data_IF_888093992778
#
_entry.id   IF_888093992778
#
_cell.length_a   1.000
_cell.length_b   1.000
_cell.length_c   1.000
_cell.angle_alpha   90.00
_cell.angle_beta   90.00
_cell.angle_gamma   90.00
#
_symmetry.space_group_name_H-M   'P 1'
#
loop_
_entity.id
_entity.type
_entity.pdbx_description
1 polymer ?
#
# COMPACT_ATOMS: atom_id res chain seq x y z
N UNK A 1 -27.85 -5.04 22.40
CA UNK A 1 -27.82 -3.61 22.72
C UNK A 1 -28.65 -2.54 21.73
N UNK A 2 -29.78 -1.91 22.39
CA UNK A 2 -30.51 -1.33 21.46
C UNK A 2 -30.51 0.00 21.52
N UNK A 3 -30.63 0.75 20.63
CA UNK A 3 -30.69 2.30 20.53
C UNK A 3 -31.82 2.58 21.46
N UNK A 4 -31.40 3.70 22.24
CA UNK A 4 -32.60 4.66 23.31
C UNK A 4 -33.87 5.43 21.86
N UNK A 5 -34.60 5.71 22.19
CA UNK A 5 -35.51 6.54 21.20
C UNK A 5 -35.01 7.96 21.08
N UNK A 6 -34.12 8.27 21.87
CA UNK A 6 -33.69 9.63 22.07
C UNK A 6 -32.27 9.76 21.42
N UNK A 7 -31.62 8.67 21.28
CA UNK A 7 -30.56 8.36 20.11
C UNK A 7 -30.47 8.12 18.93
N UNK A 8 -31.87 7.40 18.68
CA UNK A 8 -32.63 7.47 16.93
C UNK A 8 -33.14 8.93 16.83
N UNK A 9 -33.62 9.80 17.54
CA UNK A 9 -34.10 10.94 17.55
C UNK A 9 -33.01 11.63 16.84
N UNK A 10 -31.94 11.98 17.94
CA UNK A 10 -30.67 12.82 17.49
C UNK A 10 -30.34 12.05 16.31
N UNK A 11 -29.85 11.13 15.78
CA UNK A 11 -29.54 10.31 14.67
C UNK A 11 -30.14 11.19 13.49
N UNK A 12 -31.34 11.02 13.27
CA UNK A 12 -32.28 11.42 12.42
C UNK A 12 -31.96 13.07 12.16
N UNK A 13 -32.55 13.65 13.45
CA UNK A 13 -31.78 15.08 13.16
C UNK A 13 -30.65 15.45 12.29
N UNK A 14 -29.81 15.01 13.23
CA UNK A 14 -28.21 14.71 12.60
C UNK A 14 -28.18 14.75 10.98
N UNK A 15 -28.83 13.39 10.73
CA UNK A 15 -28.82 13.57 9.27
C UNK A 15 -29.74 14.22 8.55
N UNK A 16 -31.05 14.74 8.67
CA UNK A 16 -31.38 15.72 8.28
C UNK A 16 -31.09 17.05 8.17
N UNK A 17 -30.27 17.21 9.06
CA UNK A 17 -29.34 18.71 9.09
C UNK A 17 -28.90 19.08 8.01
N UNK A 18 -27.98 17.68 7.43
CA UNK A 18 -26.91 17.46 6.53
C UNK A 18 -25.87 18.83 6.52
N UNK A 19 -25.39 18.71 7.96
CA UNK A 19 -24.07 19.72 7.90
C UNK A 19 -22.83 18.90 7.93
N UNK A 20 -21.42 20.09 8.24
CA UNK A 20 -20.30 19.24 8.91
C UNK A 20 -20.47 19.65 10.30
N UNK A 21 -20.04 18.29 11.31
CA UNK A 21 -20.04 18.42 12.21
C UNK A 21 -19.22 17.64 13.11
N UNK A 22 -18.57 17.59 14.50
CA UNK A 22 -17.84 16.85 14.78
C UNK A 22 -18.59 14.85 14.87
N UNK A 23 -19.50 15.06 14.68
CA UNK A 23 -20.63 13.27 14.76
C UNK A 23 -21.33 13.53 12.99
N UNK A 24 -20.82 14.56 11.90
CA UNK A 24 -21.17 14.24 11.03
C UNK A 24 -20.39 15.01 9.84
N UNK A 25 -20.34 13.75 8.64
CA UNK A 25 -19.10 14.27 7.70
C UNK A 25 -19.51 14.54 6.34
N UNK A 26 -19.15 15.30 5.43
CA UNK A 26 -19.81 15.35 4.23
C UNK A 26 -18.14 15.06 3.02
N UNK A 27 -18.81 14.09 2.27
CA UNK A 27 -17.89 13.74 1.20
C UNK A 27 -18.67 13.75 0.15
N UNK A 28 -18.04 13.94 -1.21
CA UNK A 28 -18.00 13.58 -2.53
C UNK A 28 -18.21 11.81 -2.51
N UNK A 29 -18.69 11.53 -3.42
CA UNK A 29 -18.72 9.91 -3.60
C UNK A 29 -17.38 9.72 -3.77
N UNK A 30 -16.88 10.42 -4.76
CA UNK A 30 -15.47 9.92 -5.23
C UNK A 30 -14.39 10.08 -4.07
N UNK A 31 -14.18 10.30 -2.83
CA UNK A 31 -13.96 10.82 -1.97
C UNK A 31 -13.66 9.03 -0.92
N UNK A 32 -14.57 8.12 -1.34
CA UNK A 32 -14.28 6.42 -0.68
C UNK A 32 -13.93 5.85 -2.46
N UNK A 33 -13.77 6.40 -3.25
CA UNK A 33 -13.27 5.73 -4.86
C UNK A 33 -11.75 5.31 -4.49
N UNK A 34 -11.42 4.42 -5.56
CA UNK A 34 -10.07 4.26 -6.08
C UNK A 34 -10.50 3.81 -7.20
N UNK A 35 -9.11 3.56 -7.81
CA UNK A 35 -8.98 2.97 -8.63
C UNK A 35 -7.94 1.47 -8.60
N UNK A 36 -8.40 0.08 -8.33
CA UNK A 36 -7.47 -0.64 -8.16
C UNK A 36 -6.93 -1.27 -9.23
N UNK A 37 -5.56 -1.38 -8.83
CA UNK A 37 -4.42 -1.88 -10.36
C UNK A 37 -3.77 -2.56 -10.30
N UNK A 38 -3.12 -3.75 -10.87
CA UNK A 38 -1.49 -4.15 -10.86
C UNK A 38 -0.59 -3.54 -10.88
N UNK A 39 0.19 -3.36 -10.46
CA UNK A 39 1.69 -2.93 -10.88
C UNK A 39 2.40 -4.31 -11.39
N UNK A 40 3.49 -3.97 -12.17
CA UNK A 40 4.37 -5.28 -12.77
C UNK A 40 5.64 -4.84 -12.71
N UNK A 41 6.36 -5.77 -12.75
CA UNK A 41 7.97 -5.67 -12.66
C UNK A 41 8.88 -6.65 -13.12
N UNK A 42 9.96 -6.57 -14.02
CA UNK A 42 10.29 -7.47 -15.35
C UNK A 42 10.98 -8.52 -14.41
N UNK A 43 10.87 -9.92 -15.14
CA UNK A 43 11.26 -10.54 -14.37
C UNK A 43 12.93 -10.94 -14.64
N UNK A 44 13.51 -10.75 -14.27
CA UNK A 44 15.31 -10.86 -13.99
C UNK A 44 16.16 -12.05 -13.58
N UNK A 45 16.70 -12.42 -14.75
CA UNK A 45 17.64 -14.10 -14.54
C UNK A 45 18.90 -14.19 -15.15
N UNK A 46 19.56 -14.44 -14.26
CA UNK A 46 21.19 -14.26 -13.88
C UNK A 46 21.59 -15.47 -15.60
N UNK A 47 22.72 -15.14 -16.48
CA UNK A 47 23.33 -15.75 -17.34
C UNK A 47 22.04 -15.19 -19.30
N UNK A 48 20.99 -14.96 -18.89
CA UNK A 48 20.33 -14.47 -20.43
C UNK A 48 21.10 -13.82 -21.23
N UNK A 49 20.48 -13.68 -22.47
CA UNK A 49 21.20 -12.69 -23.62
C UNK A 49 20.04 -11.76 -23.68
N UNK A 50 19.96 -10.20 -23.25
CA UNK A 50 19.67 -9.30 -22.83
C UNK A 50 18.95 -8.74 -23.83
N UNK A 51 19.47 -9.24 -25.70
CA UNK A 51 19.10 -8.77 -26.97
C UNK A 51 18.09 -9.47 -27.78
N UNK A 52 17.92 -10.57 -27.05
CA UNK A 52 16.51 -11.49 -27.66
C UNK A 52 15.38 -11.60 -26.77
N UNK A 53 14.39 -11.75 -27.24
CA UNK A 53 13.26 -12.10 -27.52
C UNK A 53 13.36 -13.80 -27.09
N UNK A 54 12.43 -14.14 -25.87
CA UNK A 54 12.78 -15.61 -25.26
C UNK A 54 10.92 -16.24 -25.90
N UNK A 55 10.96 -17.04 -26.21
CA UNK A 55 9.80 -17.71 -26.56
C UNK A 55 8.86 -18.11 -24.71
N UNK A 56 7.63 -18.59 -24.98
CA UNK A 56 7.08 -18.95 -23.43
C UNK A 56 7.20 -19.97 -23.04
N UNK A 57 8.04 -21.31 -24.35
CA UNK A 57 8.79 -22.55 -23.51
C UNK A 57 10.00 -21.98 -22.95
N UNK A 58 10.80 -20.99 -23.07
CA UNK A 58 12.08 -20.78 -22.70
C UNK A 58 11.88 -19.64 -21.29
N UNK A 59 10.98 -19.05 -21.70
CA UNK A 59 10.24 -18.42 -20.73
C UNK A 59 10.37 -19.11 -19.32
N UNK A 60 9.02 -20.23 -19.09
CA UNK A 60 8.72 -21.21 -18.46
C UNK A 60 10.20 -21.84 -17.87
N UNK A 61 11.09 -22.61 -18.77
CA UNK A 61 12.13 -23.20 -18.37
C UNK A 61 13.35 -22.53 -17.01
N UNK A 62 13.40 -20.66 -17.46
CA UNK A 62 14.03 -19.76 -16.61
C UNK A 62 13.27 -19.73 -15.47
N UNK A 63 11.91 -19.61 -15.28
CA UNK A 63 11.44 -19.34 -14.09
C UNK A 63 11.57 -20.35 -13.12
N UNK A 64 11.99 -21.70 -13.94
CA UNK A 64 11.79 -23.33 -13.32
C UNK A 64 13.21 -23.38 -12.56
N UNK A 65 14.47 -23.09 -13.56
CA UNK A 65 15.23 -23.47 -13.23
C UNK A 65 16.80 -22.37 -12.87
N UNK A 66 16.53 -20.97 -13.40
CA UNK A 66 17.76 -20.09 -13.52
C UNK A 66 17.07 -19.28 -12.05
N UNK A 67 18.57 -18.70 -11.66
CA UNK A 67 18.96 -17.94 -10.48
C UNK A 67 17.92 -16.76 -10.50
N UNK A 68 17.03 -15.99 -10.13
CA UNK A 68 16.94 -14.49 -10.50
C UNK A 68 17.81 -13.73 -8.91
N UNK A 69 17.95 -12.78 -9.25
CA UNK A 69 18.63 -11.36 -8.99
C UNK A 69 18.24 -10.25 -9.29
N UNK A 70 18.24 -8.86 -8.42
CA UNK A 70 17.67 -7.61 -8.73
C UNK A 70 18.98 -7.05 -9.46
N UNK A 71 20.01 -7.60 -9.62
CA UNK A 71 21.28 -6.94 -10.75
C UNK A 71 21.18 -7.35 -12.23
N UNK A 72 20.28 -9.11 -12.13
CA UNK A 72 20.34 -10.09 -13.64
C UNK A 72 19.59 -9.05 -14.47
N UNK A 73 19.89 -8.39 -16.00
CA UNK A 73 18.97 -8.17 -17.12
C UNK A 73 17.66 -8.58 -17.09
N UNK A 74 16.64 -8.01 -17.21
CA UNK A 74 15.55 -8.39 -17.88
C UNK A 74 14.90 -9.61 -18.85
N UNK A 75 14.28 -10.31 -18.49
CA UNK A 75 14.01 -11.61 -19.54
C UNK A 75 12.50 -10.51 -20.55
N UNK A 76 13.13 -10.15 -21.79
CA UNK A 76 12.34 -10.04 -22.79
C UNK A 76 11.55 -10.87 -23.50
N UNK A 77 10.19 -10.37 -23.35
CA UNK A 77 9.10 -11.63 -24.00
C UNK A 77 8.77 -11.06 -25.69
N UNK A 78 9.01 -9.95 -25.71
CA UNK A 78 8.92 -9.19 -27.55
C UNK A 78 9.84 -7.93 -27.68
N UNK A 79 10.04 -8.12 -29.02
CA UNK A 79 10.68 -6.66 -29.33
C UNK A 79 9.78 -6.40 -30.87
N UNK A 80 9.42 -5.36 -30.76
CA UNK A 80 8.49 -4.59 -31.57
C UNK A 80 9.05 -4.15 -32.79
N UNK A 81 8.46 -4.36 -33.75
CA UNK A 81 9.24 -3.87 -35.15
C UNK A 81 9.25 -1.96 -34.87
N UNK A 82 9.36 -1.45 -36.19
CA UNK A 82 9.76 -0.03 -36.02
C UNK A 82 8.25 0.47 -36.19
N UNK A 83 8.43 1.77 -35.55
CA UNK A 83 7.05 2.64 -35.40
C UNK A 83 6.53 2.37 -34.39
N UNK A 84 6.88 1.68 -33.43
CA UNK A 84 6.33 1.70 -31.68
C UNK A 84 6.36 2.50 -31.03
N UNK A 85 6.04 3.49 -30.36
CA UNK A 85 6.52 4.71 -29.64
C UNK A 85 7.00 4.12 -27.86
N UNK A 86 7.81 4.26 -27.46
CA UNK A 86 7.67 3.83 -25.74
C UNK A 86 7.10 4.15 -25.08
N UNK A 87 6.35 3.30 -24.37
CA UNK A 87 5.08 4.07 -23.14
C UNK A 87 5.69 2.98 -22.00
N UNK A 88 6.52 3.36 -21.29
CA UNK A 88 6.94 2.78 -19.86
C UNK A 88 6.24 2.57 -18.88
N UNK A 89 5.27 3.70 -18.53
CA UNK A 89 3.79 3.34 -17.96
C UNK A 89 3.26 2.28 -18.10
N UNK A 90 2.95 1.86 -19.46
CA UNK A 90 2.35 1.01 -20.34
C UNK A 90 3.22 -0.59 -20.63
N UNK A 91 4.62 -0.48 -20.25
CA UNK A 91 5.27 -2.04 -20.17
C UNK A 91 5.79 -1.89 -21.66
N UNK A 92 5.83 -0.90 -22.64
CA UNK A 92 6.79 -0.92 -23.88
C UNK A 92 7.86 0.44 -23.60
N UNK A 93 9.10 -0.43 -23.43
CA UNK A 93 10.62 -0.11 -22.91
C UNK A 93 11.49 0.47 -23.76
N UNK A 94 11.67 1.32 -24.06
CA UNK A 94 12.82 1.63 -24.78
C UNK A 94 14.20 1.02 -24.98
N UNK A 95 14.64 0.07 -25.62
CA UNK A 95 15.98 -0.52 -25.81
C UNK A 95 16.72 -0.57 -27.08
N UNK A 96 18.00 -1.03 -26.87
CA UNK A 96 19.00 -1.29 -27.91
C UNK A 96 19.16 -2.77 -27.83
N UNK A 97 18.96 -3.36 -29.41
CA UNK A 97 18.83 -4.24 -29.37
C UNK A 97 19.92 -4.88 -30.39
N UNK A 98 21.04 -5.61 -30.71
CA UNK A 98 22.29 -5.47 -31.91
C UNK A 98 22.54 -4.23 -32.45
N UNK A 99 22.72 -3.63 -31.39
CA UNK A 99 23.17 -2.14 -31.81
C UNK A 99 22.33 -1.06 -32.49
N UNK A 100 20.44 -1.37 -32.41
CA UNK A 100 19.80 -0.95 -33.47
C UNK A 100 18.55 -0.42 -32.31
N UNK A 101 18.10 0.83 -32.19
CA UNK A 101 17.03 1.24 -31.31
C UNK A 101 15.72 0.25 -31.12
N UNK A 102 15.03 -0.15 -30.59
CA UNK A 102 13.66 -1.27 -30.50
C UNK A 102 12.55 -0.75 -29.45
N UNK A 103 11.75 -1.23 -29.57
CA UNK A 103 11.11 -1.14 -28.23
C UNK A 103 10.44 -2.89 -27.77
N UNK A 104 10.47 -2.93 -26.58
CA UNK A 104 10.33 -3.70 -25.75
C UNK A 104 9.73 -4.18 -24.87
N UNK A 105 8.71 -5.70 -24.68
CA UNK A 105 8.10 -5.85 -23.31
C UNK A 105 9.04 -6.61 -22.92
N UNK A 106 9.11 -6.67 -21.59
CA UNK A 106 9.21 -7.68 -19.94
C UNK A 106 8.37 -8.44 -20.06
N UNK A 107 8.81 -9.66 -19.72
CA UNK A 107 8.33 -10.41 -19.01
C UNK A 107 7.79 -10.00 -17.83
N UNK A 108 6.47 -10.45 -17.19
CA UNK A 108 6.20 -9.63 -15.98
C UNK A 108 6.78 -11.11 -14.84
N UNK A 109 7.28 -10.62 -13.47
CA UNK A 109 7.88 -11.13 -12.29
C UNK A 109 6.65 -11.67 -11.26
N UNK A 110 5.82 -12.20 -11.66
CA UNK A 110 4.70 -13.03 -10.39
C UNK A 110 5.12 -12.63 -8.60
N UNK A 111 6.58 -13.03 -8.41
CA UNK A 111 6.52 -12.46 -7.66
C UNK A 111 7.10 -11.11 -7.06
N UNK A 112 7.30 -10.64 -7.85
CA UNK A 112 7.55 -8.85 -7.78
C UNK A 112 6.20 -8.00 -8.32
N UNK A 113 5.03 -8.80 -8.31
CA UNK A 113 3.67 -7.99 -8.74
C UNK A 113 2.86 -7.64 -7.66
N UNK A 114 2.87 -6.51 -7.86
CA UNK A 114 1.84 -5.86 -6.77
C UNK A 114 0.91 -5.25 -7.31
N UNK A 115 -0.47 -4.63 -6.11
CA UNK A 115 -1.58 -4.16 -6.52
C UNK A 115 -1.50 -2.80 -5.69
N UNK A 116 -1.82 -1.71 -6.41
CA UNK A 116 -2.20 -0.23 -5.66
C UNK A 116 -3.37 0.00 -5.78
N UNK A 117 -3.81 0.93 -4.89
CA UNK A 117 -4.89 1.49 -4.83
C UNK A 117 -4.94 3.14 -4.71
N UNK A 118 -5.70 3.76 -6.23
CA UNK A 118 -4.92 4.89 -6.72
C UNK A 118 -6.51 5.81 -6.43
N UNK A 119 -6.43 6.70 -5.17
CA UNK A 119 -7.59 7.25 -5.12
C UNK A 119 -8.37 7.87 -6.27
N UNK A 120 -9.62 7.67 -6.83
CA UNK A 120 -10.42 8.87 -7.61
C UNK A 120 -9.86 10.17 -7.82
N UNK A 121 -9.90 11.05 -6.80
CA UNK A 121 -9.39 12.17 -6.52
C UNK A 121 -7.59 12.80 -6.68
N UNK A 122 -7.15 11.74 -6.65
CA UNK A 122 -5.52 11.83 -6.93
C UNK A 122 -5.40 12.64 -7.95
N UNK A 123 -4.88 13.58 -8.31
CA UNK A 123 -4.35 14.51 -9.25
C UNK A 123 -3.43 13.76 -9.95
N UNK A 124 -3.68 14.42 -11.27
CA UNK A 124 -3.18 13.35 -12.60
C UNK A 124 -3.64 11.68 -12.72
N UNK A 125 -4.38 11.19 -11.65
CA UNK A 125 -4.95 10.52 -11.67
C UNK A 125 -3.57 9.11 -11.58
N UNK A 126 -3.81 8.02 -12.30
CA UNK A 126 -2.59 6.98 -12.01
C UNK A 126 -1.68 6.68 -12.42
N UNK A 127 -1.12 7.66 -13.88
CA UNK A 127 -0.14 8.05 -14.33
C UNK A 127 1.15 8.79 -13.02
N UNK A 128 -0.08 9.86 -12.64
CA UNK A 128 1.02 11.23 -11.67
C UNK A 128 1.32 9.93 -10.52
N UNK A 129 0.10 9.31 -9.60
CA UNK A 129 0.55 8.12 -8.71
C UNK A 129 1.57 7.69 -8.98
N UNK A 130 1.67 6.93 -10.32
CA UNK A 130 2.57 5.74 -10.56
C UNK A 130 4.31 6.48 -9.98
N UNK A 131 4.14 7.42 -11.15
CA UNK A 131 5.49 8.62 -11.29
C UNK A 131 6.15 8.82 -10.03
N UNK A 132 5.22 9.51 -9.07
CA UNK A 132 5.61 9.84 -7.46
C UNK A 132 5.50 8.26 -6.64
N UNK A 133 4.77 7.65 -6.71
CA UNK A 133 5.12 6.85 -5.51
C UNK A 133 5.31 5.29 -5.68
N UNK A 134 5.71 5.13 -7.53
CA UNK A 134 5.66 3.95 -7.34
C UNK A 134 7.58 3.81 -8.52
N UNK A 135 7.28 4.25 -9.18
CA UNK A 135 8.76 5.03 -10.19
C UNK A 135 10.00 5.24 -8.89
N UNK A 136 10.08 5.76 -8.25
CA UNK A 136 11.07 5.89 -7.41
C UNK A 136 11.35 4.91 -6.61
N UNK A 137 11.03 3.70 -6.22
CA UNK A 137 11.29 2.80 -5.82
C UNK A 137 11.17 0.97 -6.75
N UNK A 138 10.72 1.34 -7.86
CA UNK A 138 11.23 0.50 -9.00
C UNK A 138 10.84 1.19 -10.30
N UNK A 139 12.18 1.80 -10.48
CA UNK A 139 12.24 2.14 -12.04
C UNK A 139 11.62 2.00 -13.70
N UNK A 140 11.31 0.39 -13.41
CA UNK A 140 10.82 -0.07 -14.71
C UNK A 140 9.67 -1.13 -14.47
N UNK A 141 8.75 -0.17 -13.32
CA UNK A 141 7.47 -1.28 -13.35
C UNK A 141 6.70 -0.29 -14.02
N UNK A 142 5.86 -1.23 -14.06
CA UNK A 142 3.97 -0.29 -15.44
C UNK A 142 3.04 -0.77 -14.30
N UNK A 143 1.94 -0.15 -14.88
CA UNK A 143 0.72 -0.96 -14.49
C UNK A 143 0.24 -1.57 -15.87
N UNK A 144 -0.66 -2.33 -15.25
CA UNK A 144 -1.82 -3.13 -16.31
C UNK A 144 -3.03 -2.58 -16.81
N UNK A 145 -3.32 -1.89 -17.50
CA UNK A 145 -4.05 -1.24 -18.27
C UNK A 145 -5.58 -1.91 -17.67
N UNK A 146 -5.31 -3.60 -17.85
CA UNK A 146 -6.72 -4.11 -18.02
C UNK A 146 -6.94 -4.29 -16.97
N UNK A 147 -5.90 -4.35 -15.93
CA UNK A 147 -6.38 -5.00 -14.57
C UNK A 147 -6.99 -3.61 -13.86
N UNK A 148 -7.12 -2.19 -14.14
CA UNK A 148 -7.75 -1.57 -13.89
C UNK A 148 -8.88 -1.61 -13.28
N UNK A 149 -9.57 -1.79 -12.00
CA UNK A 149 -10.73 -1.69 -11.27
C UNK A 149 -11.66 -0.38 -10.53
N UNK A 150 -12.66 0.19 -10.43
CA UNK A 150 -12.66 1.33 -9.48
C UNK A 150 -13.52 0.20 -8.30
N UNK A 151 -13.19 0.76 -7.58
CA UNK A 151 -13.75 0.12 -6.10
C UNK A 151 -13.99 1.30 -5.47
N UNK A 152 -14.94 1.04 -4.28
CA UNK A 152 -15.04 2.08 -2.92
C UNK A 152 -14.81 1.47 -1.54
N UNK A 153 -14.22 2.27 -0.25
CA UNK A 153 -14.42 1.68 1.03
C UNK A 153 -14.73 3.00 2.15
N UNK A 154 -15.08 2.67 2.85
CA UNK A 154 -15.12 3.86 3.68
C UNK A 154 -14.72 3.46 5.14
N UNK A 155 -13.99 4.08 5.83
CA UNK A 155 -13.28 3.73 6.67
C UNK A 155 -13.32 4.47 7.69
N UNK A 156 -14.25 3.82 8.43
CA UNK A 156 -14.91 4.80 9.97
C UNK A 156 -13.65 4.75 10.63
N UNK A 157 -12.35 4.19 10.86
CA UNK A 157 -11.71 4.86 11.51
C UNK A 157 -10.82 6.00 10.96
N UNK A 158 -10.52 6.16 9.52
CA UNK A 158 -9.40 6.95 9.45
C UNK A 158 -10.48 8.28 9.49
N UNK A 159 -11.60 8.39 9.31
CA UNK A 159 -12.44 9.23 9.88
C UNK A 159 -13.21 9.61 11.04
N UNK A 160 -13.34 9.02 12.03
CA UNK A 160 -14.00 9.30 13.03
C UNK A 160 -13.10 8.87 14.46
N UNK A 161 -11.96 8.39 14.27
CA UNK A 161 -11.26 7.62 14.98
C UNK A 161 -10.60 8.89 16.24
N UNK A 162 -10.27 9.13 16.85
CA UNK A 162 -9.87 10.30 17.52
C UNK A 162 -8.69 9.28 18.41
N UNK A 163 -7.25 9.42 18.36
CA UNK A 163 -6.45 8.69 19.01
C UNK A 163 -6.21 8.97 20.68
N UNK A 164 -6.90 8.57 21.46
CA UNK A 164 -6.81 8.80 22.39
C UNK A 164 -5.78 8.89 23.67
N UNK A 165 -4.56 10.08 23.56
CA UNK A 165 -3.68 10.52 24.08
C UNK A 165 -3.03 9.51 25.23
N UNK A 166 -2.02 8.53 25.44
CA UNK A 166 -1.18 8.61 26.12
C UNK A 166 -1.32 9.39 27.63
N UNK A 167 -0.76 8.61 28.45
CA UNK A 167 -1.11 9.47 30.28
C UNK A 167 0.37 10.38 30.11
N UNK A 168 0.40 10.88 30.52
CA UNK A 168 1.31 11.82 30.64
C UNK A 168 2.54 10.92 31.08
N UNK A 169 4.01 11.56 31.36
CA UNK A 169 5.25 10.29 32.04
C UNK A 169 4.97 10.74 33.54
N UNK A 170 4.87 12.67 33.96
CA UNK A 170 4.37 12.43 35.02
C UNK A 170 3.33 12.04 35.72
N UNK A 171 2.30 11.56 35.10
CA UNK A 171 1.07 10.70 35.71
C UNK A 171 1.55 9.56 35.79
N UNK A 172 2.02 8.93 35.09
CA UNK A 172 2.59 7.83 35.51
C UNK A 172 3.62 7.43 36.26
N UNK A 173 4.68 8.26 36.41
CA UNK A 173 5.53 8.88 37.67
C UNK A 173 4.75 8.88 39.20
N UNK A 174 3.76 9.99 38.79
CA UNK A 174 2.97 9.93 40.05
C UNK A 174 1.88 8.67 40.65
N UNK A 175 2.22 7.71 39.62
CA UNK A 175 1.09 6.51 40.22
C UNK A 175 2.07 5.84 40.35
N UNK A 176 3.28 5.72 40.13
CA UNK A 176 3.95 4.59 40.42
C UNK A 176 4.72 4.69 42.10
N UNK A 177 4.71 6.19 41.95
CA UNK A 177 5.30 6.91 43.77
C UNK A 177 3.91 6.26 44.68
N UNK A 178 2.62 7.14 44.01
CA UNK A 178 1.60 6.48 45.04
C UNK A 178 1.67 4.88 45.38
N UNK A 179 1.68 3.90 44.30
CA UNK A 179 1.60 2.57 44.35
C UNK A 179 2.98 2.12 45.56
N UNK A 180 4.29 2.87 45.20
CA UNK A 180 5.11 2.47 46.28
C UNK A 180 4.86 3.03 47.39
N UNK A 181 4.14 3.96 47.98
CA UNK A 181 3.63 4.83 49.48
C UNK A 181 3.15 3.73 49.68
N UNK A 182 1.87 2.97 48.96
CA UNK A 182 0.86 2.25 49.24
C UNK A 182 1.23 0.99 49.64
N UNK A 183 2.68 0.79 49.11
CA UNK A 183 3.29 -0.89 49.75
C UNK A 183 4.05 -0.59 50.58
N UNK A 184 4.60 0.47 50.97
CA UNK A 184 5.34 0.77 52.12
C UNK A 184 4.76 0.33 53.39
N UNK A 185 5.18 -0.30 54.11
CA UNK A 185 4.71 -0.65 55.05
C UNK A 185 3.68 -2.24 55.37
N UNK A 186 3.50 -2.49 54.14
CA UNK A 186 2.57 -3.93 53.84
C UNK A 186 3.87 -5.26 54.01
N UNK A 187 4.89 -4.97 53.31
CA UNK A 187 6.35 -6.02 53.81
C UNK A 187 6.70 -6.03 55.29
N UNK A 188 6.27 -4.44 56.13
CA UNK A 188 6.76 -4.35 57.54
C UNK A 188 5.71 -4.97 58.75
N UNK A 189 4.68 -4.99 57.82
CA UNK A 189 3.59 -6.01 58.50
C UNK A 189 3.43 -7.48 58.20
N UNK A 190 4.27 -7.86 57.27
CA UNK A 190 4.43 -9.25 57.20
C UNK A 190 5.87 -9.59 58.01
N UNK A 191 6.51 -9.36 57.91
CA UNK A 191 8.26 -9.40 58.50
C UNK A 191 8.10 -8.53 59.76
N UNK A 192 7.52 -8.11 60.13
CA UNK A 192 6.90 -7.44 61.67
C UNK A 192 6.09 -7.73 62.43
N UNK A 193 5.79 -9.30 62.65
CA UNK A 193 5.44 -9.59 63.48
C UNK A 193 5.74 -11.59 64.11
N UNK A 194 7.15 -11.00 63.71
CA UNK A 194 8.07 -11.92 64.16
C UNK A 194 8.82 -11.72 65.72
N UNK A 195 7.84 -11.45 66.50
CA UNK A 195 8.14 -11.11 67.95
C UNK A 195 7.45 -10.81 69.21
N UNK A 196 6.64 -12.40 69.49
CA UNK A 196 6.91 -12.87 70.57
C UNK A 196 6.35 -14.39 71.11
#
# INVERSE_FOLDING_TARGET
>A
CELSEDDIARICETFLKFEESEQSKLFPDAAFGYWKLTVERPLRVKGIDPERAYSPKEIKALKDAAERTDDAPPVIRKIHKKGIEPDPLRGLFAATIAGRPAVVEYEPDPELRDTEQVPLLEDGGIEAFIRREVLPHASDAWYAPDSVKTGYEISFTRYFYKPKPLRTLEEIRADILALEKETEGLLGEIVGDSTR
#
